data_IF_248824866979
#
_entry.id   IF_248824866979
#
_cell.length_a   1.000
_cell.length_b   1.000
_cell.length_c   1.000
_cell.angle_alpha   90.00
_cell.angle_beta   90.00
_cell.angle_gamma   90.00
#
_symmetry.space_group_name_H-M   'P 1'
#
loop_
_entity.id
_entity.type
_entity.pdbx_description
1 polymer ?
#
# COMPACT_ATOMS: atom_id res chain seq x y z
N UNK A 1 30.34 18.66 0.94
CA UNK A 1 31.36 19.61 1.33
C UNK A 1 29.98 21.02 1.66
N UNK A 2 29.02 21.05 2.00
CA UNK A 2 28.36 21.89 2.43
C UNK A 2 27.94 21.09 3.30
N UNK A 3 27.63 20.02 3.37
CA UNK A 3 27.41 19.22 4.93
C UNK A 3 28.00 19.38 6.37
N UNK A 4 29.36 20.01 6.03
CA UNK A 4 30.49 19.96 6.70
C UNK A 4 30.52 21.03 7.64
N UNK A 5 29.83 22.45 6.61
CA UNK A 5 30.54 23.70 6.69
C UNK A 5 29.27 24.14 7.28
N UNK A 6 27.63 24.11 7.41
CA UNK A 6 26.42 23.98 8.43
C UNK A 6 25.30 23.19 8.10
N UNK A 7 25.50 21.60 9.55
CA UNK A 7 24.68 21.10 9.49
C UNK A 7 23.10 21.38 9.82
N UNK A 8 23.11 21.98 10.05
CA UNK A 8 21.83 22.28 10.98
C UNK A 8 20.51 23.28 10.05
N UNK A 9 21.36 23.89 9.06
CA UNK A 9 20.35 24.45 7.78
C UNK A 9 20.21 23.25 6.37
N UNK A 10 21.26 22.12 6.55
CA UNK A 10 21.00 21.14 5.52
C UNK A 10 19.92 20.31 6.48
N UNK A 11 20.07 20.12 7.48
CA UNK A 11 18.98 19.39 8.09
C UNK A 11 17.83 19.30 7.43
N UNK A 12 17.67 21.21 8.17
CA UNK A 12 15.94 22.29 8.16
C UNK A 12 15.83 22.13 6.55
N UNK A 13 16.78 21.79 5.95
CA UNK A 13 16.38 22.39 4.40
C UNK A 13 15.88 20.51 3.84
N UNK A 14 16.27 19.08 4.55
CA UNK A 14 15.99 17.74 3.91
C UNK A 14 14.41 17.56 4.59
N UNK A 15 14.51 17.83 5.97
CA UNK A 15 13.06 17.82 6.59
C UNK A 15 11.88 18.37 6.10
N UNK A 16 11.93 19.74 5.58
CA UNK A 16 10.89 20.59 4.73
C UNK A 16 10.56 19.69 3.35
N UNK A 17 11.77 18.98 2.71
CA UNK A 17 11.14 18.02 1.38
C UNK A 17 11.06 16.91 1.66
N UNK A 18 11.08 16.11 2.55
CA UNK A 18 11.15 14.56 2.67
C UNK A 18 9.59 14.24 2.91
N UNK A 19 8.41 15.27 2.57
CA UNK A 19 6.93 14.90 2.75
C UNK A 19 7.09 15.70 1.25
N UNK A 20 7.41 16.35 0.87
CA UNK A 20 6.68 17.28 -0.84
C UNK A 20 7.46 16.92 -1.64
N UNK A 21 8.95 16.84 -1.39
CA UNK A 21 9.98 16.49 -3.15
C UNK A 21 9.75 15.10 -2.88
N UNK A 22 9.08 14.10 -2.03
CA UNK A 22 8.60 12.66 -2.45
C UNK A 22 7.53 12.57 -3.30
N UNK A 23 6.40 14.05 -2.93
CA UNK A 23 5.31 14.35 -4.02
C UNK A 23 5.84 14.80 -5.48
N UNK A 24 6.81 15.87 -5.09
CA UNK A 24 7.48 16.88 -6.13
C UNK A 24 8.55 16.55 -7.29
N UNK A 25 9.25 15.66 -6.51
CA UNK A 25 10.69 14.83 -7.40
C UNK A 25 9.44 13.59 -8.66
N UNK A 26 8.73 12.87 -8.00
CA UNK A 26 7.73 11.78 -8.33
C UNK A 26 6.18 12.50 -9.48
N UNK A 27 5.50 13.97 -8.69
CA UNK A 27 4.47 14.15 -9.70
C UNK A 27 4.91 14.62 -11.05
N UNK A 28 6.04 14.51 -11.24
CA UNK A 28 6.29 15.00 -12.81
C UNK A 28 5.93 13.66 -13.54
N UNK A 29 5.04 13.29 -14.24
CA UNK A 29 4.42 12.34 -15.53
C UNK A 29 4.36 11.41 -15.23
N UNK A 30 5.46 10.62 -14.64
CA UNK A 30 5.39 8.96 -14.77
C UNK A 30 4.31 8.04 -13.23
N UNK A 31 4.63 8.66 -11.76
CA UNK A 31 4.03 7.73 -11.19
C UNK A 31 2.70 7.26 -10.83
N UNK A 32 1.79 8.40 -11.83
CA UNK A 32 0.01 8.53 -11.96
C UNK A 32 0.39 6.98 -12.85
N UNK A 33 1.04 6.75 -13.43
CA UNK A 33 1.17 5.50 -14.91
C UNK A 33 0.88 4.31 -14.05
N UNK A 34 0.30 3.14 -14.47
CA UNK A 34 0.45 1.59 -13.97
C UNK A 34 2.04 1.28 -14.04
N UNK A 35 2.90 2.28 -14.31
CA UNK A 35 4.09 1.08 -15.10
C UNK A 35 5.51 1.72 -13.65
N UNK A 36 5.28 1.27 -12.57
CA UNK A 36 6.65 1.43 -11.86
C UNK A 36 7.64 0.62 -11.95
N UNK A 37 8.89 1.37 -12.27
CA UNK A 37 10.08 0.54 -12.19
C UNK A 37 10.21 0.46 -10.63
N UNK A 38 10.80 -0.90 -10.48
CA UNK A 38 11.31 -1.34 -8.86
C UNK A 38 12.91 -0.05 -9.38
N UNK A 39 13.99 0.14 -8.04
CA UNK A 39 15.30 0.26 -8.07
C UNK A 39 16.06 -0.98 -8.54
N UNK A 40 17.19 -0.96 -9.53
CA UNK A 40 17.85 -2.08 -9.19
C UNK A 40 18.39 -2.86 -7.93
N UNK A 41 17.67 -3.99 -8.02
CA UNK A 41 18.62 -4.86 -6.78
C UNK A 41 17.02 -4.81 -5.95
N UNK A 42 16.26 -4.51 -5.72
CA UNK A 42 14.86 -4.66 -4.80
C UNK A 42 13.77 -5.15 -5.58
N UNK A 43 13.06 -5.83 -4.42
CA UNK A 43 11.70 -6.84 -4.57
C UNK A 43 10.92 -5.65 -4.11
N UNK A 44 9.48 -5.74 -3.99
CA UNK A 44 8.73 -4.63 -3.68
C UNK A 44 8.36 -4.78 -1.96
N UNK A 45 8.82 -6.20 -1.96
CA UNK A 45 8.84 -6.67 -0.52
C UNK A 45 10.17 -5.83 0.06
N UNK A 46 11.30 -5.64 0.00
CA UNK A 46 12.33 -4.73 0.41
C UNK A 46 12.14 -3.74 0.25
N UNK A 47 11.56 -2.95 -1.26
CA UNK A 47 11.30 -1.72 -1.05
C UNK A 47 10.32 -0.90 -0.14
N UNK A 48 9.28 -2.09 -0.23
CA UNK A 48 8.20 -1.51 1.06
C UNK A 48 8.69 -1.31 1.97
N UNK A 49 9.63 -2.38 2.76
CA UNK A 49 10.40 -1.66 4.29
C UNK A 49 11.30 -0.72 4.00
N UNK A 50 11.86 -1.00 3.19
CA UNK A 50 13.00 0.71 2.84
C UNK A 50 11.97 2.02 2.78
N UNK A 51 10.68 2.00 2.14
CA UNK A 51 10.09 3.20 2.24
C UNK A 51 9.07 3.37 3.15
N UNK A 52 8.95 2.45 4.06
CA UNK A 52 8.45 2.81 5.98
C UNK A 52 9.48 3.27 6.59
N UNK A 53 11.30 2.76 6.27
CA UNK A 53 11.75 3.51 7.26
C UNK A 53 12.31 5.13 6.65
N UNK A 54 11.92 5.28 5.40
CA UNK A 54 12.18 6.87 5.21
C UNK A 54 11.16 7.97 5.54
N UNK A 55 9.97 6.97 6.10
CA UNK A 55 8.37 7.94 6.74
C UNK A 55 8.64 8.55 8.15
N UNK A 56 7.49 9.22 8.34
CA UNK A 56 8.22 10.18 9.88
C UNK A 56 7.53 8.79 10.29
N UNK A 57 7.80 8.52 11.55
CA UNK A 57 7.29 7.38 12.68
C UNK A 57 5.90 6.99 12.63
N UNK A 58 5.05 8.32 13.36
CA UNK A 58 3.50 8.14 12.57
C UNK A 58 2.92 7.91 11.86
N UNK A 59 3.28 8.15 10.38
CA UNK A 59 3.03 7.75 9.37
C UNK A 59 3.62 6.32 8.93
N UNK A 60 4.46 5.71 9.38
CA UNK A 60 5.13 4.59 8.89
C UNK A 60 4.03 3.48 9.81
N UNK A 61 3.76 3.85 11.37
CA UNK A 61 3.15 3.26 12.55
C UNK A 61 1.86 3.15 11.59
N UNK A 62 1.36 4.25 10.65
CA UNK A 62 -0.32 3.97 10.32
C UNK A 62 -0.23 2.57 9.46
N UNK A 63 0.34 3.02 8.48
CA UNK A 63 0.97 1.89 7.10
C UNK A 63 1.15 0.83 7.90
N UNK A 64 2.19 0.42 8.68
CA UNK A 64 2.13 -0.96 9.32
C UNK A 64 1.34 -1.12 9.94
N UNK A 65 0.37 -0.77 10.64
CA UNK A 65 -0.78 -0.84 10.95
C UNK A 65 -2.03 -2.00 10.37
N UNK A 66 -2.57 -0.74 8.98
CA UNK A 66 -2.86 -1.06 8.06
C UNK A 66 -2.84 -2.62 7.46
N UNK A 67 -1.04 -2.49 7.04
CA UNK A 67 -0.73 -3.95 5.89
C UNK A 67 -0.51 -5.19 7.14
N UNK A 68 -0.77 -4.70 7.93
CA UNK A 68 -0.79 -6.05 9.23
C UNK A 68 -2.08 -6.62 9.02
N UNK A 69 -3.06 -5.58 9.35
CA UNK A 69 -4.57 -5.91 9.09
C UNK A 69 -4.85 -6.77 8.11
N UNK A 70 -4.25 -5.65 7.06
CA UNK A 70 -4.23 -6.67 5.70
C UNK A 70 -3.71 -8.00 5.07
N UNK A 71 -3.04 -8.36 5.71
CA UNK A 71 -2.57 -9.64 5.45
C UNK A 71 -3.14 -10.65 6.74
N UNK A 72 -3.16 -10.39 7.64
CA UNK A 72 -4.04 -10.92 8.92
C UNK A 72 -5.59 -11.43 8.08
N UNK A 73 -6.18 -10.53 7.74
CA UNK A 73 -7.37 -10.91 7.06
C UNK A 73 -7.63 -11.43 5.80
N UNK A 74 -6.46 -11.42 4.74
CA UNK A 74 -6.05 -12.16 3.49
C UNK A 74 -5.97 -13.91 3.95
N UNK A 75 -5.20 -13.91 5.60
CA UNK A 75 -5.00 -15.30 5.81
C UNK A 75 -5.81 -15.80 6.16
N UNK A 76 -6.93 -15.15 6.84
CA UNK A 76 -7.96 -15.98 8.00
C UNK A 76 -9.22 -15.76 7.29
N UNK A 77 -9.55 -14.45 6.58
CA UNK A 77 -11.09 -14.32 5.87
C UNK A 77 -10.84 -15.07 4.45
N UNK A 78 -10.04 -14.14 3.68
CA UNK A 78 -9.71 -14.25 2.70
C UNK A 78 -10.46 -13.49 1.47
N UNK A 79 -10.57 -13.15 0.36
CA UNK A 79 -11.71 -12.19 -0.54
C UNK A 79 -12.21 -12.80 -1.47
N UNK A 80 -12.96 -13.20 -2.05
CA UNK A 80 -13.81 -13.24 -3.23
C UNK A 80 -13.14 -13.03 -4.84
N UNK A 81 -13.11 -13.68 -5.75
CA UNK A 81 -12.19 -13.86 -6.52
C UNK A 81 -12.52 -15.03 -7.79
N UNK A 82 -12.66 -14.12 -9.09
CA UNK A 82 -13.16 -14.92 -10.03
C UNK A 82 -12.37 -16.04 -10.09
N UNK A 83 -13.48 -17.11 -10.63
CA UNK A 83 -12.60 -18.30 -10.93
C UNK A 83 -11.41 -18.23 -12.30
N UNK A 84 -11.75 -17.75 -13.11
CA UNK A 84 -10.72 -17.40 -14.12
C UNK A 84 -9.19 -16.81 -13.56
N UNK A 85 -9.20 -16.08 -12.97
CA UNK A 85 -8.07 -15.54 -11.69
C UNK A 85 -7.78 -16.68 -10.95
N UNK A 86 -8.34 -17.34 -10.05
CA UNK A 86 -8.00 -18.03 -8.98
C UNK A 86 -7.11 -19.68 -9.84
N UNK A 87 -7.58 -19.66 -11.29
CA UNK A 87 -6.78 -21.18 -12.13
C UNK A 87 -4.99 -20.48 -12.24
N UNK A 88 -5.69 -19.28 -12.95
CA UNK A 88 -4.47 -18.35 -13.41
C UNK A 88 -3.66 -18.37 -12.16
N UNK A 89 -3.56 -17.76 -10.45
CA UNK A 89 -2.65 -18.14 -9.57
C UNK A 89 -2.48 -19.28 -9.26
N UNK A 90 -3.29 -20.44 -9.94
CA UNK A 90 -3.04 -21.66 -9.07
C UNK A 90 -1.61 -21.98 -9.92
N UNK A 91 -1.75 -22.03 -11.32
CA UNK A 91 -0.58 -21.83 -12.47
C UNK A 91 0.45 -21.22 -11.86
N UNK A 92 0.57 -20.13 -11.81
CA UNK A 92 1.60 -19.00 -11.84
C UNK A 92 1.92 -18.87 -10.61
N UNK A 93 1.79 -19.00 -9.14
CA UNK A 93 2.34 -19.15 -7.93
C UNK A 93 1.51 -20.22 -7.04
N UNK A 94 1.88 -21.73 -7.08
CA UNK A 94 1.17 -22.94 -6.49
C UNK A 94 1.44 -22.81 -5.41
N UNK A 95 0.40 -23.31 -4.44
CA UNK A 95 0.40 -22.94 -3.07
C UNK A 95 0.85 -21.37 -2.42
N UNK A 96 0.35 -20.25 -3.08
CA UNK A 96 0.82 -19.02 -2.53
C UNK A 96 -1.00 -18.74 -2.04
N UNK A 97 -1.81 -19.23 -2.54
CA UNK A 97 -3.24 -19.31 -2.25
C UNK A 97 -3.89 -20.61 -2.15
N UNK A 98 -4.88 -20.64 -1.30
CA UNK A 98 -5.63 -21.77 -1.22
C UNK A 98 -7.04 -21.27 -1.43
N UNK A 99 -7.92 -22.32 -2.10
CA UNK A 99 -9.17 -22.32 -2.29
C UNK A 99 -9.92 -22.66 -1.07
N UNK A 100 -11.37 -22.03 -0.68
CA UNK A 100 -12.05 -22.56 0.07
C UNK A 100 -12.91 -23.53 -0.41
N UNK A 101 -13.22 -23.35 -1.82
CA UNK A 101 -14.42 -23.64 -1.89
C UNK A 101 -15.94 -23.28 -1.58
N UNK A 102 -15.81 -22.11 -1.02
CA UNK A 102 -16.74 -21.73 -0.39
C UNK A 102 -17.29 -20.22 -1.06
N UNK A 103 -18.46 -20.09 -1.35
CA UNK A 103 -18.78 -18.33 -2.07
C UNK A 103 -18.83 -17.60 -0.87
N UNK A 104 -18.95 -16.37 -1.64
CA UNK A 104 -18.96 -15.29 -1.11
C UNK A 104 -20.40 -14.83 -0.46
N UNK A 105 -20.64 -14.43 0.61
CA UNK A 105 -21.75 -13.42 0.79
C UNK A 105 -21.93 -12.09 0.24
N UNK A 106 -20.71 -11.37 -0.02
CA UNK A 106 -20.56 -10.14 -0.77
C UNK A 106 -21.04 -10.53 -2.33
N UNK A 107 -21.79 -9.54 -2.57
CA UNK A 107 -21.83 -9.10 -3.75
C UNK A 107 -23.32 -9.94 -4.08
N UNK A 108 -23.55 -10.54 -5.50
CA UNK A 108 -24.04 -11.65 -6.19
C UNK A 108 -23.67 -13.44 -5.20
N UNK A 109 -22.59 -13.33 -4.52
CA UNK A 109 -22.23 -14.31 -4.35
C UNK A 109 -21.78 -15.83 -4.89
N UNK A 110 -21.23 -15.17 -6.55
CA UNK A 110 -20.89 -16.05 -7.73
C UNK A 110 -19.65 -16.73 -7.47
N UNK A 111 -18.95 -15.89 -6.63
CA UNK A 111 -17.02 -16.17 -6.48
C UNK A 111 -16.57 -16.97 -4.86
N UNK A 112 -15.82 -17.79 -5.31
CA UNK A 112 -15.19 -18.13 -4.59
C UNK A 112 -14.19 -17.74 -3.41
N UNK A 113 -14.25 -17.95 -2.51
CA UNK A 113 -13.40 -17.22 -1.46
C UNK A 113 -12.23 -17.99 -1.81
N UNK A 114 -10.70 -17.29 -1.73
CA UNK A 114 -9.56 -17.41 -1.74
C UNK A 114 -8.89 -17.00 -0.36
N UNK A 115 -7.68 -17.82 0.18
CA UNK A 115 -7.11 -16.86 1.04
C UNK A 115 -5.63 -17.27 0.83
N UNK A 116 -4.65 -16.17 1.40
CA UNK A 116 -3.22 -16.06 0.99
C UNK A 116 -2.50 -16.71 1.98
N UNK A 117 -2.09 -17.76 1.56
CA UNK A 117 -0.53 -18.91 2.63
C UNK A 117 0.17 -17.73 2.76
N UNK A 118 0.90 -17.11 1.73
CA UNK A 118 2.27 -16.25 1.36
C UNK A 118 1.22 -14.87 0.65
N UNK A 119 2.45 -14.14 1.43
CA UNK A 119 2.19 -12.47 0.65
C UNK A 119 3.25 -12.67 -0.58
N UNK A 120 2.62 -12.37 -2.19
CA UNK A 120 3.64 -12.57 -3.15
C UNK A 120 4.15 -11.24 -3.10
N UNK A 121 5.21 -10.85 -3.82
CA UNK A 121 6.07 -9.61 -4.08
C UNK A 121 5.47 -9.01 -5.00
N UNK A 122 4.58 -9.09 -6.30
CA UNK A 122 4.12 -9.13 -7.40
C UNK A 122 3.03 -10.11 -8.23
N UNK A 123 2.29 -9.73 -8.71
CA UNK A 123 1.58 -10.93 -9.59
C UNK A 123 0.98 -10.01 -11.13
N UNK A 124 2.11 -9.99 -11.67
CA UNK A 124 2.05 -8.97 -13.22
C UNK A 124 1.05 -9.54 -13.88
N UNK A 125 -0.12 -8.89 -14.73
CA UNK A 125 -1.15 -9.12 -14.93
C UNK A 125 -2.41 -8.95 -14.17
N UNK A 126 -2.49 -9.80 -13.05
CA UNK A 126 -3.86 -9.80 -12.08
C UNK A 126 -3.39 -9.08 -11.50
N UNK A 127 -2.16 -8.39 -10.86
CA UNK A 127 -2.74 -7.75 -9.79
C UNK A 127 -3.49 -6.40 -10.18
N UNK A 128 -3.42 -5.27 -11.50
CA UNK A 128 -4.14 -4.36 -12.25
C UNK A 128 -6.09 -4.60 -11.76
N UNK A 129 -6.28 -6.34 -12.04
CA UNK A 129 -7.32 -6.56 -12.39
C UNK A 129 -8.01 -6.94 -11.37
N UNK A 130 -7.71 -7.52 -9.78
CA UNK A 130 -8.10 -7.82 -9.05
C UNK A 130 -6.82 -7.67 -7.79
N UNK A 131 -7.75 -7.53 -6.62
CA UNK A 131 -7.04 -7.21 -5.39
C UNK A 131 -6.62 -8.08 -4.74
N UNK A 132 -5.38 -8.86 -5.08
CA UNK A 132 -4.64 -9.54 -4.07
C UNK A 132 -3.82 -8.94 -3.21
N UNK A 133 -3.61 -10.08 -2.54
CA UNK A 133 -2.08 -9.85 -1.43
C UNK A 133 -1.13 -9.98 -1.65
N UNK A 134 -0.71 -8.80 -2.28
CA UNK A 134 1.16 -8.33 -2.71
C UNK A 134 1.79 -7.18 -2.07
N UNK A 135 2.76 -7.64 -2.23
CA UNK A 135 4.10 -6.15 -1.40
C UNK A 135 4.09 -5.06 -2.38
N UNK A 136 3.91 -5.41 -3.83
CA UNK A 136 3.57 -4.17 -4.80
C UNK A 136 2.46 -3.39 -4.37
N UNK A 137 0.58 -3.87 -4.23
CA UNK A 137 -0.14 -3.31 -3.76
C UNK A 137 0.19 -2.11 -2.16
N UNK A 138 0.91 -2.76 -1.30
CA UNK A 138 1.19 -1.74 -0.16
C UNK A 138 2.09 -0.99 -0.39
N UNK A 139 3.47 -1.53 -1.25
CA UNK A 139 4.00 -0.32 -2.07
C UNK A 139 3.79 0.91 -2.07
N UNK A 140 2.66 0.56 -3.08
CA UNK A 140 1.92 1.44 -4.18
C UNK A 140 1.12 2.24 -3.33
N UNK A 141 0.13 1.77 -2.26
CA UNK A 141 -0.02 2.74 -1.10
C UNK A 141 0.59 4.02 -0.07
N UNK A 142 2.32 3.32 -0.20
CA UNK A 142 2.78 4.21 0.34
C UNK A 142 3.57 5.92 -0.70
N UNK A 143 3.81 4.66 -2.02
CA UNK A 143 4.00 5.83 -3.33
C UNK A 143 3.00 6.79 -3.73
N UNK A 144 1.84 6.26 -3.69
CA UNK A 144 0.67 7.16 -3.69
C UNK A 144 0.09 7.80 -3.01
N UNK A 145 1.15 7.92 -1.76
CA UNK A 145 0.56 8.73 -0.34
C UNK A 145 -0.64 8.80 -0.07
N UNK A 146 -1.27 7.04 -0.24
CA UNK A 146 -2.75 6.63 -0.19
C UNK A 146 -2.69 6.38 1.82
N UNK A 147 -2.46 7.28 2.55
CA UNK A 147 -2.65 6.95 3.74
C UNK A 147 -3.68 6.17 4.36
N UNK A 148 -4.76 6.44 3.93
CA UNK A 148 -5.78 5.56 4.00
C UNK A 148 -5.66 4.32 3.51
N UNK A 149 -5.04 4.05 2.74
CA UNK A 149 -4.60 2.35 2.24
C UNK A 149 -6.18 1.83 1.38
N UNK A 150 -6.76 2.81 0.41
CA UNK A 150 -8.01 2.57 -0.59
C UNK A 150 -7.62 1.58 -1.13
N UNK A 151 -6.53 1.30 -1.43
CA UNK A 151 -5.90 0.85 -2.46
C UNK A 151 -6.08 -0.93 -1.92
N UNK A 152 -6.15 -0.93 -0.80
CA UNK A 152 -5.71 -2.22 0.53
C UNK A 152 -7.26 -2.25 0.60
N UNK A 153 -8.55 -1.79 0.13
CA UNK A 153 -9.84 -2.21 0.50
C UNK A 153 -10.21 -1.10 2.02
N UNK A 154 -9.44 -0.22 2.21
CA UNK A 154 -9.64 0.51 3.49
C UNK A 154 -10.61 1.58 3.32
N UNK A 155 -11.17 1.71 4.39
CA UNK A 155 -12.49 2.59 4.50
C UNK A 155 -11.91 3.96 5.80
N UNK A 156 -12.23 5.39 5.05
CA UNK A 156 -11.87 6.09 6.66
C UNK A 156 -12.53 6.00 7.18
N UNK A 157 -12.54 6.10 8.41
CA UNK A 157 -13.26 5.81 9.40
C UNK A 157 -13.20 6.97 10.58
N UNK A 158 -14.67 6.65 11.33
CA UNK A 158 -15.51 8.11 12.16
C UNK A 158 -14.07 8.90 12.87
N UNK A 159 -13.44 8.92 13.69
CA UNK A 159 -12.20 8.95 14.08
C UNK A 159 -11.30 9.49 13.68
N UNK A 160 -10.80 8.99 12.02
CA UNK A 160 -9.72 10.05 11.11
C UNK A 160 -10.52 11.43 10.99
N UNK A 161 -12.27 11.09 10.41
CA UNK A 161 -12.94 11.92 9.87
C UNK A 161 -13.18 13.28 10.80
N UNK A 162 -13.06 13.04 12.44
CA UNK A 162 -13.21 13.60 13.43
C UNK A 162 -11.59 14.69 13.34
N UNK A 163 -11.09 14.09 13.48
CA UNK A 163 -9.47 14.74 13.15
C UNK A 163 -9.44 15.72 12.34
N UNK A 164 -9.72 15.18 10.99
CA UNK A 164 -9.76 15.93 9.56
C UNK A 164 -10.44 17.27 10.19
N UNK A 165 -11.80 17.16 10.29
CA UNK A 165 -12.59 18.50 10.81
C UNK A 165 -11.99 19.32 11.87
N UNK A 166 -11.49 18.82 13.36
CA UNK A 166 -10.94 19.06 14.10
C UNK A 166 -9.80 20.32 13.28
N UNK A 167 -9.03 19.34 12.84
CA UNK A 167 -7.34 20.22 11.71
C UNK A 167 -8.27 21.20 10.91
N UNK A 168 -9.25 21.15 10.03
CA UNK A 168 -9.87 21.99 9.54
C UNK A 168 -10.25 23.48 10.11
N UNK A 169 -11.44 23.05 11.27
CA UNK A 169 -11.58 24.26 12.12
C UNK A 169 -10.57 24.95 13.02
N UNK A 170 -9.34 23.98 13.05
CA UNK A 170 -8.40 25.21 13.86
C UNK A 170 -7.47 25.90 12.89
N UNK A 171 -7.81 25.71 11.28
CA UNK A 171 -7.28 26.58 10.92
C UNK A 171 -8.17 27.56 9.60
N UNK A 172 -9.51 27.63 10.01
CA UNK A 172 -10.20 28.25 9.63
C UNK A 172 -10.34 29.90 9.58
N UNK A 173 -9.44 30.20 11.03
CA UNK A 173 -9.60 31.48 11.63
C UNK A 173 -8.50 31.85 12.03
N UNK A 174 -7.61 31.59 10.67
CA UNK A 174 -6.03 32.02 10.64
C UNK A 174 -5.84 32.25 9.07
#
# INVERSE_FOLDING_TARGET
>A
MFRVIEPETWARVVNRVSGANFGNIYAGKKIMSSKYTLPKGHTWKSFCKFLLTTLPEETANNYRRKFIKFIKYWARTGCPVRDDFIKEIESTAPGAYENTHRFSRRGNGDKEVIRARKVLDEMPGIDNKQDLCTWKRMAMCIIKNDYICKGLCFSITKDLTLRQKAIVEKYKNI
#
